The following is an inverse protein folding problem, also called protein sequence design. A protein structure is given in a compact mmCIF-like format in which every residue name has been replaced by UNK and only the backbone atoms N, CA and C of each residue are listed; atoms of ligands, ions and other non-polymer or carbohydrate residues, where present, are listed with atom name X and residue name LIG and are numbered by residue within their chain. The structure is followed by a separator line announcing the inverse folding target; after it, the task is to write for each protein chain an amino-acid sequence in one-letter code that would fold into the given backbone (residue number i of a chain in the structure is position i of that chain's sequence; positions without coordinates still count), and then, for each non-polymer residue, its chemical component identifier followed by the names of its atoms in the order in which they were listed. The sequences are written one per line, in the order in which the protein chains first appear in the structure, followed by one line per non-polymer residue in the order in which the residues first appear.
data_IF_710471549559
#
_entry.id   IF_710471549559
#
_cell.length_a   1.000
_cell.length_b   1.000
_cell.length_c   1.000
_cell.angle_alpha   90.00
_cell.angle_beta   90.00
_cell.angle_gamma   90.00
#
_symmetry.space_group_name_H-M   'P 1'
#
loop_
_entity.id
_entity.type
_entity.pdbx_description
1 polymer ?
#
# COMPACT_ATOMS: atom_id res chain seq x y z
N UNK A 1 -15.99 -14.74 -1.10
CA UNK A 1 -15.30 -13.56 -0.38
C UNK A 1 -13.79 -13.21 -0.85
N UNK A 2 -13.41 -11.79 -0.97
CA UNK A 2 -11.84 -11.37 -1.84
C UNK A 2 -10.85 -11.73 -1.01
N UNK A 3 -9.89 -11.83 -1.69
CA UNK A 3 -8.56 -11.86 -0.51
C UNK A 3 -8.42 -10.52 -0.95
N UNK A 4 -8.16 -9.77 0.31
CA UNK A 4 -7.19 -8.12 0.57
C UNK A 4 -5.99 -7.80 0.07
N UNK A 5 -5.74 -6.60 -0.58
CA UNK A 5 -4.36 -6.28 -0.57
C UNK A 5 -3.86 -5.06 0.10
N UNK A 6 -2.96 -4.50 0.40
CA UNK A 6 -2.49 -3.52 0.52
C UNK A 6 -1.11 -3.36 -0.06
N UNK A 7 -0.82 -1.37 -0.21
CA UNK A 7 0.95 -1.69 -0.45
C UNK A 7 1.36 -0.53 0.25
N UNK A 8 2.81 -0.22 0.18
CA UNK A 8 3.24 1.18 0.74
C UNK A 8 4.39 1.06 -0.14
N UNK A 9 4.87 2.17 -0.21
CA UNK A 9 5.48 3.06 -1.13
C UNK A 9 7.12 3.51 -0.49
N UNK A 10 8.05 3.77 -0.61
CA UNK A 10 8.77 4.46 -0.14
C UNK A 10 10.07 5.40 -1.19
N UNK A 11 10.29 6.13 -1.01
CA UNK A 11 11.79 6.73 -1.99
C UNK A 11 12.31 7.22 -1.21
N UNK A 12 13.15 6.46 -1.42
CA UNK A 12 14.68 6.23 -0.16
C UNK A 12 15.59 7.42 -0.55
N UNK A 13 15.73 8.49 -2.06
CA UNK A 13 16.09 9.38 -2.31
C UNK A 13 15.70 10.66 -1.64
N UNK A 14 14.60 10.35 -0.99
CA UNK A 14 14.29 11.69 -0.23
C UNK A 14 14.87 12.49 0.66
N UNK A 15 15.02 13.54 0.90
CA UNK A 15 15.92 14.05 1.89
C UNK A 15 15.54 13.72 3.44
N UNK A 16 14.35 13.56 3.10
CA UNK A 16 13.40 12.90 4.89
C UNK A 16 13.34 11.96 4.92
N UNK A 17 13.94 11.01 4.58
CA UNK A 17 13.81 9.22 5.05
C UNK A 17 15.23 9.69 5.73
N UNK A 18 16.75 10.13 5.37
CA UNK A 18 17.95 10.10 6.14
C UNK A 18 17.97 10.72 7.79
N UNK A 19 18.43 10.22 8.62
CA UNK A 19 18.65 10.54 9.58
C UNK A 19 16.73 10.19 10.58
N UNK A 20 15.49 9.66 9.94
CA UNK A 20 14.41 9.44 10.56
C UNK A 20 14.82 9.04 11.87
N UNK A 21 15.77 7.93 12.01
CA UNK A 21 15.73 6.72 13.12
C UNK A 21 16.43 7.60 14.03
N UNK A 22 16.50 8.96 13.85
CA UNK A 22 17.47 9.47 14.96
C UNK A 22 16.62 10.64 15.71
N UNK A 23 15.18 10.65 15.37
CA UNK A 23 14.05 11.43 15.88
C UNK A 23 13.62 10.48 16.65
N UNK A 24 14.23 10.27 18.47
CA UNK A 24 12.84 9.70 19.26
C UNK A 24 11.83 10.31 19.55
N UNK A 25 11.10 11.08 19.61
CA UNK A 25 9.41 11.64 19.11
C UNK A 25 9.13 11.04 17.75
N UNK A 26 9.45 10.73 16.31
CA UNK A 26 8.45 10.20 15.44
C UNK A 26 8.87 8.50 15.91
N UNK A 27 10.22 7.88 16.23
CA UNK A 27 10.08 6.51 16.22
C UNK A 27 9.15 5.91 17.89
N UNK A 28 9.26 7.07 18.66
CA UNK A 28 8.33 6.38 19.36
C UNK A 28 6.46 6.66 19.64
N UNK A 29 6.28 7.55 18.19
CA UNK A 29 4.92 6.86 17.64
C UNK A 29 5.29 5.92 17.20
N UNK A 30 5.99 5.38 16.12
CA UNK A 30 5.37 4.77 15.16
C UNK A 30 5.66 3.13 15.48
N UNK A 31 6.97 3.07 15.93
CA UNK A 31 7.59 1.68 16.82
C UNK A 31 7.08 1.32 18.20
N UNK A 32 6.93 0.25 18.55
CA UNK A 32 6.72 -0.75 19.27
C UNK A 32 8.24 -0.61 20.37
N UNK A 33 7.89 -0.78 21.49
CA UNK A 33 9.55 -1.02 22.11
C UNK A 33 10.49 -2.08 22.10
N UNK A 34 9.53 -3.59 21.27
CA UNK A 34 10.14 -4.51 20.80
C UNK A 34 11.30 -4.48 19.35
N UNK A 35 10.42 -3.28 18.69
CA UNK A 35 10.52 -3.15 17.25
C UNK A 35 11.56 -1.96 17.63
N UNK A 36 11.97 -1.17 18.77
CA UNK A 36 12.21 -0.44 19.04
C UNK A 36 14.08 -0.90 19.26
N UNK A 37 13.79 -1.79 19.53
CA UNK A 37 15.13 -2.65 20.15
C UNK A 37 15.97 -3.29 19.19
N UNK A 38 14.92 -3.62 18.08
CA UNK A 38 14.98 -4.50 16.84
C UNK A 38 16.74 -2.95 15.75
N UNK A 39 15.37 -2.24 15.41
CA UNK A 39 16.03 -0.92 15.42
C UNK A 39 17.63 -0.26 15.37
N UNK A 40 17.79 -0.20 17.18
CA UNK A 40 18.99 -0.35 17.45
C UNK A 40 20.60 -1.68 17.07
N UNK A 41 19.69 -2.30 16.70
CA UNK A 41 20.71 -3.68 16.58
C UNK A 41 21.11 -3.55 14.77
N UNK A 42 20.19 -2.95 13.95
CA UNK A 42 20.55 -2.94 12.39
C UNK A 42 21.78 -1.82 12.22
N UNK A 43 22.48 -2.45 10.85
CA UNK A 43 23.57 -1.25 10.44
C UNK A 43 23.04 -0.53 9.36
N UNK A 44 22.21 -0.66 9.08
CA UNK A 44 21.40 0.48 8.85
C UNK A 44 19.73 1.16 9.46
N UNK A 45 19.96 1.84 10.20
CA UNK A 45 18.45 1.83 10.84
C UNK A 45 17.02 2.68 10.16
N UNK A 46 17.75 3.78 9.39
CA UNK A 46 16.55 4.45 8.50
C UNK A 46 16.55 3.10 7.70
N UNK A 47 16.89 2.38 6.98
CA UNK A 47 16.27 1.64 5.82
C UNK A 47 15.06 0.77 6.80
N UNK A 48 15.71 0.16 7.96
CA UNK A 48 14.74 -0.88 8.55
C UNK A 48 14.03 -0.37 9.31
N UNK A 49 13.59 1.09 9.77
CA UNK A 49 12.74 2.12 9.76
C UNK A 49 11.31 2.18 9.19
N UNK A 50 11.98 2.60 7.73
CA UNK A 50 10.99 2.54 6.82
C UNK A 50 10.63 1.01 6.00
N UNK A 51 11.17 0.34 6.34
CA UNK A 51 10.58 -1.42 6.12
C UNK A 51 9.34 -1.23 7.38
N UNK A 52 9.34 -1.34 8.63
CA UNK A 52 8.34 -1.75 9.28
C UNK A 52 7.04 -0.44 9.44
N UNK A 53 7.39 0.81 8.92
CA UNK A 53 6.68 1.92 8.83
C UNK A 53 5.80 1.31 7.00
N UNK A 54 6.78 0.91 6.18
CA UNK A 54 5.90 0.30 4.64
C UNK A 54 4.71 -0.90 5.29
N UNK A 55 5.29 -1.95 6.19
CA UNK A 55 4.32 -2.82 6.49
C UNK A 55 2.98 -2.35 7.35
N UNK A 56 3.31 -1.30 8.44
CA UNK A 56 2.09 -0.91 9.33
C UNK A 56 0.69 -0.57 8.11
N UNK A 57 1.37 0.52 7.11
CA UNK A 57 0.84 1.29 5.97
C UNK A 57 0.22 0.34 4.95
N UNK A 58 0.79 -0.58 4.87
CA UNK A 58 0.20 -1.91 3.81
C UNK A 58 -0.56 -2.60 4.94
N UNK A 59 -0.67 -2.75 5.76
CA UNK A 59 -1.78 -3.47 6.93
C UNK A 59 -2.86 -2.33 6.98
N UNK A 60 -2.72 -1.40 7.25
CA UNK A 60 -3.34 -0.81 7.61
C UNK A 60 -4.37 -0.54 5.95
N UNK A 61 -3.88 -0.21 4.95
CA UNK A 61 -4.56 -0.13 4.27
C UNK A 61 -5.90 -1.55 3.77
N UNK A 62 -5.41 -2.55 4.09
CA UNK A 62 -5.96 -3.60 4.29
C UNK A 62 -7.10 -3.75 5.05
N UNK A 63 -6.44 -3.05 5.99
CA UNK A 63 -7.48 -3.21 7.56
C UNK A 63 -8.91 -2.40 7.77
N UNK A 64 -8.57 -1.19 6.47
CA UNK A 64 -9.68 0.27 6.21
C UNK A 64 -10.44 -0.26 5.45
N UNK A 65 -10.29 -1.34 4.78
CA UNK A 65 -11.00 -2.19 3.82
C UNK A 65 -12.15 -3.08 4.59
N UNK A 66 -11.67 -3.40 5.94
CA UNK A 66 -12.64 -4.20 6.85
C UNK A 66 -13.21 -3.50 8.16
N UNK A 67 -12.64 -2.19 8.45
CA UNK A 67 -13.09 -1.88 9.59
C UNK A 67 -13.03 -0.50 9.18
N UNK A 68 -14.17 0.21 8.66
CA UNK A 68 -14.12 1.14 7.87
C UNK A 68 -13.78 2.77 8.94
N UNK A 69 -13.93 2.25 10.02
CA UNK A 69 -14.03 3.70 11.43
C UNK A 69 -12.74 3.44 11.52
N UNK A 70 -11.80 2.62 11.24
CA UNK A 70 -10.01 2.47 12.06
C UNK A 70 -9.24 3.40 11.72
N UNK A 71 -8.80 4.29 13.01
CA UNK A 71 -8.11 4.96 13.10
C UNK A 71 -6.75 4.60 13.02
N UNK A 72 -5.82 4.99 12.38
CA UNK A 72 -4.40 4.86 12.24
C UNK A 72 -4.33 4.97 13.56
N UNK A 73 -3.58 4.35 13.84
CA UNK A 73 -2.74 4.56 15.02
C UNK A 73 -0.84 3.69 14.73
N UNK A 74 0.08 3.93 14.36
CA UNK A 74 1.38 2.69 14.02
C UNK A 74 1.74 2.16 14.76
N UNK A 75 1.74 2.56 16.27
CA UNK A 75 2.48 1.72 17.42
C UNK A 75 1.13 0.88 17.50
N UNK A 76 -0.19 0.55 16.82
CA UNK A 76 -0.97 -0.16 17.73
C UNK A 76 -0.77 -1.96 16.54
N UNK A 77 0.09 -1.31 15.21
CA UNK A 77 0.93 -2.37 14.27
C UNK A 77 1.83 -2.98 14.57
N UNK A 78 1.85 -4.38 15.35
CA UNK A 78 3.26 -4.91 15.41
C UNK A 78 3.65 -5.40 14.34
N UNK A 79 5.05 -5.34 13.59
CA UNK A 79 5.54 -5.94 12.92
C UNK A 79 6.77 -7.21 13.23
N UNK A 80 6.22 -8.46 12.48
CA UNK A 80 7.47 -9.55 12.93
C UNK A 80 8.07 -9.43 11.45
N UNK A 81 9.51 -9.33 11.50
CA UNK A 81 10.00 -9.45 10.14
C UNK A 81 10.59 -10.58 10.41
N UNK A 82 10.39 -11.71 9.48
CA UNK A 82 11.11 -12.77 9.22
C UNK A 82 12.73 -13.12 8.62
N UNK A 83 13.31 -14.15 8.39
CA UNK A 83 14.61 -13.95 7.78
C UNK A 83 13.97 -13.16 6.04
N UNK A 84 15.01 -12.90 5.53
CA UNK A 84 14.71 -12.48 4.21
C UNK A 84 14.03 -11.23 3.95
N UNK A 85 12.94 -11.37 2.75
CA UNK A 85 11.85 -9.96 2.57
C UNK A 85 10.41 -10.73 3.42
N UNK A 86 10.14 -11.20 4.00
CA UNK A 86 8.67 -11.85 4.88
C UNK A 86 9.05 -11.24 5.48
N UNK A 87 7.50 -11.51 6.36
CA UNK A 87 7.04 -11.26 7.81
C UNK A 87 5.79 -10.92 7.97
N UNK A 88 4.98 -10.53 8.81
CA UNK A 88 3.59 -10.46 9.31
C UNK A 88 3.35 -9.09 10.23
N UNK A 89 2.17 -8.11 10.05
CA UNK A 89 1.79 -7.12 10.79
C UNK A 89 0.51 -8.19 11.60
N UNK A 90 0.52 -8.01 12.86
CA UNK A 90 -0.58 -8.00 13.72
C UNK A 90 -0.82 -6.98 14.18
N UNK A 91 -2.26 -6.65 14.32
CA UNK A 91 -3.29 -5.84 14.97
C UNK A 91 -4.33 -6.75 15.02
N UNK A 92 -4.88 -6.44 16.60
CA UNK A 92 -5.96 -7.15 17.05
C UNK A 92 -6.19 -8.33 17.05
N UNK A 93 -7.24 -8.67 16.29
CA UNK A 93 -7.17 -10.46 16.16
C UNK A 93 -6.92 -10.52 14.55
N UNK A 94 -6.13 -9.49 13.47
CA UNK A 94 -5.70 -10.10 12.30
C UNK A 94 -4.43 -9.97 12.37
N UNK A 95 -4.11 -11.08 11.30
CA UNK A 95 -2.69 -11.14 11.03
C UNK A 95 -2.35 -11.19 9.58
N UNK A 96 -1.67 -10.06 8.93
CA UNK A 96 -1.70 -9.63 7.68
C UNK A 96 -0.03 -10.40 7.24
N UNK A 97 0.19 -11.38 5.53
CA UNK A 97 1.14 -11.05 5.61
C UNK A 97 1.82 -10.37 4.89
N UNK A 98 3.22 -10.35 5.25
CA UNK A 98 3.91 -8.90 3.88
C UNK A 98 5.42 -9.27 3.52
N UNK A 99 5.21 -9.24 2.39
CA UNK A 99 6.04 -9.04 1.78
C UNK A 99 6.91 -7.35 1.32
N UNK A 100 8.22 -7.73 1.23
CA UNK A 100 8.71 -6.61 0.46
C UNK A 100 10.01 -6.46 -0.98
N UNK A 101 10.17 -5.36 -1.37
CA UNK A 101 10.74 -5.32 -2.38
C UNK A 101 11.81 -4.36 -2.23
N UNK A 102 12.81 -4.45 -2.48
CA UNK A 102 14.23 -3.24 -2.26
C UNK A 102 14.85 -2.94 -3.39
N UNK A 103 14.80 -1.81 -3.69
CA UNK A 103 15.80 -1.66 -4.34
C UNK A 103 16.80 -0.40 -4.09
N UNK A 104 17.80 0.34 -4.95
CA UNK A 104 18.74 1.42 -4.79
C UNK A 104 17.92 2.86 -4.02
N UNK A 105 16.88 2.64 -4.80
CA UNK A 105 16.07 4.00 -4.60
C UNK A 105 14.60 4.20 -4.03
N UNK A 106 14.15 2.77 -3.53
CA UNK A 106 12.77 2.21 -2.91
C UNK A 106 12.77 1.25 -1.96
N UNK A 107 11.64 1.33 -1.30
CA UNK A 107 11.23 -0.05 -0.28
C UNK A 107 9.86 0.31 -1.13
N UNK A 108 9.01 -1.06 -2.01
CA UNK A 108 8.22 -1.21 -1.80
C UNK A 108 7.50 -2.56 -0.82
N UNK A 109 6.11 -2.16 0.11
CA UNK A 109 6.06 -3.07 1.02
C UNK A 109 4.52 -3.69 0.12
N UNK A 110 4.43 -5.17 0.02
CA UNK A 110 2.98 -5.99 -0.26
C UNK A 110 2.71 -6.38 1.35
N UNK A 111 1.30 -6.20 1.46
CA UNK A 111 0.46 -6.78 2.38
C UNK A 111 -0.92 -7.63 1.43
N UNK A 112 -0.53 -8.66 2.52
CA UNK A 112 -1.86 -9.65 1.64
C UNK A 112 -2.71 -10.30 2.84
N UNK A 113 -4.03 -10.60 2.98
CA UNK A 113 -5.27 -10.71 3.71
C UNK A 113 -6.12 -11.89 3.64
N UNK A 114 -6.04 -12.90 3.20
CA UNK A 114 -7.05 -13.74 3.24
C UNK A 114 -7.76 -14.33 4.33
N UNK A 115 -9.19 -15.18 4.37
CA UNK A 115 -9.93 -15.90 4.87
C UNK A 115 -9.36 -17.16 5.09
N UNK A 116 -9.63 -18.01 5.96
CA UNK A 116 -8.75 -19.82 5.75
C UNK A 116 -9.97 -19.98 4.52
N UNK A 117 -8.62 -20.96 3.39
CA UNK A 117 -9.55 -22.03 2.47
C UNK A 117 -9.33 -20.68 0.98
N UNK A 118 -9.12 -19.95 1.18
CA UNK A 118 -9.41 -18.40 0.00
C UNK A 118 -7.41 -18.82 0.03
N UNK A 119 -7.53 -18.76 -1.22
CA UNK A 119 -6.11 -18.93 -2.45
C UNK A 119 -6.30 -17.47 -3.45
N UNK A 120 -5.14 -16.71 -3.30
CA UNK A 120 -5.27 -15.65 -4.80
C UNK A 120 -4.50 -16.45 -5.87
N UNK A 121 -5.39 -16.11 -6.82
CA UNK A 121 -5.17 -16.34 -8.33
C UNK A 121 -4.34 -15.61 -8.84
N UNK A 122 -4.32 -14.26 -8.34
CA UNK A 122 -3.62 -12.97 -9.41
C UNK A 122 -2.84 -12.01 -8.22
N UNK A 123 -1.86 -12.02 -8.25
CA UNK A 123 -0.95 -10.85 -7.34
C UNK A 123 0.13 -10.59 -8.38
N UNK A 124 -0.37 -9.22 -9.00
CA UNK A 124 0.21 -8.21 -9.63
C UNK A 124 0.79 -6.68 -9.21
N UNK A 125 2.11 -6.46 -9.23
CA UNK A 125 2.09 -5.06 -8.97
C UNK A 125 3.27 -4.25 -9.61
N UNK A 126 2.92 -2.96 -9.90
CA UNK A 126 4.33 -2.70 -10.43
C UNK A 126 4.37 -0.79 -9.44
N UNK A 127 6.38 -0.60 -9.46
CA UNK A 127 6.60 0.52 -9.38
C UNK A 127 7.08 1.18 -10.02
N UNK A 128 6.82 2.17 -10.63
CA UNK A 128 7.30 3.22 -11.41
C UNK A 128 7.64 4.32 -11.34
N UNK A 129 8.61 5.44 -12.06
CA UNK A 129 8.31 7.14 -11.83
C UNK A 129 7.35 7.28 -12.14
N UNK A 130 6.85 8.14 -11.25
CA UNK A 130 5.63 9.30 -11.98
C UNK A 130 5.69 9.78 -13.32
N UNK A 131 6.22 10.26 -13.88
CA UNK A 131 6.96 10.79 -15.07
C UNK A 131 7.34 10.04 -16.04
N UNK A 132 7.46 8.54 -15.86
CA UNK A 132 7.24 7.94 -16.86
C UNK A 132 5.49 7.24 -17.18
N UNK A 133 4.93 7.27 -16.27
CA UNK A 133 3.78 7.34 -16.70
C UNK A 133 2.55 7.88 -17.57
N UNK A 134 2.53 7.47 -19.13
CA UNK A 134 1.77 8.10 -19.89
C UNK A 134 1.32 7.33 -20.54
N UNK A 135 0.11 7.87 -20.56
CA UNK A 135 -1.50 7.42 -21.10
C UNK A 135 -2.35 8.29 -21.73
N UNK A 136 -2.77 8.09 -22.32
CA UNK A 136 -4.37 8.65 -23.27
C UNK A 136 -5.32 8.35 -22.25
N UNK A 137 -5.96 7.86 -21.11
CA UNK A 137 -6.97 7.29 -20.25
C UNK A 137 -7.98 8.46 -20.14
N UNK A 138 -9.05 8.67 -20.28
CA UNK A 138 -9.86 9.87 -19.71
C UNK A 138 -10.48 9.14 -18.82
N UNK A 139 -10.66 10.12 -18.08
CA UNK A 139 -11.07 9.86 -16.50
C UNK A 139 -12.76 9.91 -16.03
N UNK A 140 -13.88 9.90 -15.87
CA UNK A 140 -15.22 9.99 -15.39
C UNK A 140 -14.94 11.31 -14.51
N UNK A 141 -16.10 12.20 -14.39
CA UNK A 141 -16.18 13.01 -13.68
C UNK A 141 -16.16 12.59 -12.42
N UNK A 142 -16.60 11.04 -11.65
CA UNK A 142 -16.60 10.59 -10.96
C UNK A 142 -15.68 10.14 -10.44
N UNK A 143 -14.35 9.52 -10.85
CA UNK A 143 -12.98 9.51 -10.95
C UNK A 143 -12.01 10.65 -10.47
N UNK A 144 -12.16 11.37 -11.09
CA UNK A 144 -11.71 12.90 -11.07
C UNK A 144 -11.79 13.51 -9.60
N UNK A 145 -12.98 13.09 -9.06
CA UNK A 145 -13.96 13.84 -7.48
C UNK A 145 -12.59 13.77 -6.63
N UNK A 146 -12.09 12.46 -6.54
CA UNK A 146 -10.92 11.54 -5.88
C UNK A 146 -9.43 12.02 -6.41
N UNK A 147 -8.87 12.47 -7.60
CA UNK A 147 -7.97 12.52 -7.75
C UNK A 147 -7.67 14.28 -7.25
N UNK A 148 -6.34 14.43 -6.62
CA UNK A 148 -6.00 15.74 -6.24
C UNK A 148 -4.58 16.14 -6.61
N UNK A 149 -4.28 15.43 -7.31
CA UNK A 149 -2.49 15.73 -7.28
C UNK A 149 -1.92 14.58 -8.90
N UNK A 150 -0.66 15.32 -9.18
CA UNK A 150 0.10 14.50 -10.17
C UNK A 150 0.05 12.77 -10.26
N UNK A 151 0.67 12.46 -9.06
CA UNK A 151 0.94 11.29 -8.27
C UNK A 151 -0.52 10.57 -8.18
N UNK A 152 -1.76 11.40 -7.70
CA UNK A 152 -2.28 10.29 -7.92
C UNK A 152 -3.63 10.27 -8.98
N UNK A 153 -2.81 10.81 -10.07
CA UNK A 153 -3.77 10.42 -11.08
C UNK A 153 -3.04 9.40 -11.82
N UNK A 154 -1.53 9.63 -11.71
CA UNK A 154 -0.69 8.98 -12.47
C UNK A 154 -0.63 7.40 -12.17
N UNK A 155 -1.09 6.97 -10.93
CA UNK A 155 -1.46 6.19 -9.83
C UNK A 155 -2.40 4.98 -10.07
N UNK A 156 -2.83 5.93 -10.70
CA UNK A 156 -4.47 5.76 -11.43
C UNK A 156 -4.66 4.91 -12.68
N UNK A 157 -3.66 5.67 -13.59
CA UNK A 157 -3.80 5.51 -14.95
C UNK A 157 -2.33 4.26 -15.04
N UNK A 158 -1.10 4.16 -13.93
CA UNK A 158 -0.87 2.94 -13.85
C UNK A 158 -2.02 1.67 -13.93
N UNK A 159 -2.61 1.55 -12.24
CA UNK A 159 -3.45 0.71 -11.90
C UNK A 159 -4.45 0.40 -13.18
N UNK A 160 -4.82 0.98 -13.83
CA UNK A 160 -5.80 0.73 -15.16
C UNK A 160 -4.49 0.32 -16.43
N UNK A 161 -3.74 0.40 -16.87
CA UNK A 161 -2.67 -0.18 -17.34
C UNK A 161 -2.50 -1.75 -17.17
N UNK A 162 -2.00 -1.68 -16.02
CA UNK A 162 -2.01 -3.40 -15.44
C UNK A 162 -3.32 -4.20 -15.22
N UNK A 163 -4.43 -3.08 -14.65
CA UNK A 163 -5.52 -4.16 -15.10
C UNK A 163 -5.85 -4.47 -16.51
N UNK A 164 -5.61 -3.46 -17.46
CA UNK A 164 -5.97 -3.85 -18.98
C UNK A 164 -5.33 -5.45 -19.28
N UNK A 165 -3.44 -5.08 -18.94
CA UNK A 165 -2.73 -6.44 -19.14
C UNK A 165 -3.35 -7.55 -18.28
N UNK A 166 -4.55 -7.67 -17.74
CA UNK A 166 -5.26 -8.79 -17.61
C UNK A 166 -6.68 -9.01 -17.81
N UNK A 167 -6.70 -8.58 -19.44
CA UNK A 167 -8.03 -8.04 -20.08
C UNK A 167 -8.95 -7.79 -19.43
N UNK A 168 -8.89 -7.05 -18.18
CA UNK A 168 -9.83 -5.73 -17.72
C UNK A 168 -9.87 -4.19 -18.57
N UNK A 169 -10.62 -4.43 -19.49
CA UNK A 169 -10.88 -2.68 -19.86
C UNK A 169 -11.56 -2.29 -19.31
N UNK A 170 -11.90 -0.72 -19.79
CA UNK A 170 -13.04 0.38 -20.05
C UNK A 170 -13.53 0.13 -18.08
N UNK A 171 -12.58 0.08 -17.40
CA UNK A 171 -13.05 0.19 -16.00
C UNK A 171 -13.07 1.81 -15.36
N UNK A 172 -13.34 1.92 -13.86
CA UNK A 172 -13.17 2.99 -13.42
C UNK A 172 -12.53 2.47 -11.88
N UNK A 173 -11.69 3.47 -11.32
CA UNK A 173 -11.59 3.51 -10.31
C UNK A 173 -11.60 4.60 -9.28
N UNK A 174 -12.55 3.74 -8.69
CA UNK A 174 -13.47 4.75 -7.92
C UNK A 174 -13.08 4.61 -6.76
N UNK A 175 -13.38 6.24 -5.88
CA UNK A 175 -13.35 6.24 -4.18
C UNK A 175 -14.27 6.96 -3.61
N UNK A 176 -14.85 6.30 -2.94
CA UNK A 176 -16.21 7.44 -1.85
C UNK A 176 -15.93 7.88 -0.63
N UNK A 177 -16.48 9.17 -0.73
CA UNK A 177 -16.56 9.82 0.61
C UNK A 177 -15.96 8.68 2.04
N UNK A 178 -15.45 8.62 2.97
CA UNK A 178 -15.30 8.27 4.04
C UNK A 178 -14.87 9.28 5.09
N UNK A 179 -15.96 9.77 5.95
CA UNK A 179 -15.61 10.81 6.42
C UNK A 179 -15.10 12.06 6.06
N UNK A 180 -14.11 12.53 6.44
CA UNK A 180 -13.31 13.40 5.99
C UNK A 180 -11.81 13.32 5.06
N UNK A 181 -12.30 11.71 4.35
CA UNK A 181 -11.50 11.13 3.81
C UNK A 181 -11.75 10.28 2.53
N UNK A 182 -11.23 10.36 1.24
CA UNK A 182 -11.79 9.20 0.78
C UNK A 182 -11.15 7.72 1.25
N UNK A 183 -12.11 7.15 1.25
CA UNK A 183 -11.62 5.18 1.20
C UNK A 183 -10.94 4.68 0.54
N UNK A 184 -10.83 3.30 0.65
CA UNK A 184 -10.03 2.60 -0.28
C UNK A 184 -10.54 2.78 -1.59
N UNK A 185 -9.76 2.55 -2.63
CA UNK A 185 -9.96 2.74 -4.57
C UNK A 185 -11.14 1.02 -4.53
N UNK A 186 -11.74 1.10 -5.30
CA UNK A 186 -12.67 -0.05 -6.19
C UNK A 186 -12.65 -0.09 -7.41
N UNK A 187 -12.15 -1.02 -7.80
CA UNK A 187 -12.94 -1.10 -9.68
C UNK A 187 -13.97 -1.48 -10.12
N UNK A 188 -14.40 -0.78 -10.50
CA UNK A 188 -15.83 -0.64 -11.19
C UNK A 188 -15.59 -0.73 -12.77
N UNK A 189 -17.20 -1.51 -13.19
CA UNK A 189 -17.64 -1.75 -14.79
C UNK A 189 -18.79 -2.09 -15.08
N UNK A 190 -19.00 -1.20 -16.32
CA UNK A 190 -20.66 -0.95 -15.96
C UNK A 190 -21.30 -0.04 -15.21
N UNK A 191 -21.31 0.74 -14.31
CA UNK A 191 -21.89 0.60 -13.10
C UNK A 191 -21.69 -0.28 -11.88
N UNK A 192 -20.98 -1.61 -12.21
CA UNK A 192 -20.86 -2.84 -11.31
C UNK A 192 -19.68 -2.76 -10.63
N UNK A 193 -19.65 -2.76 -8.99
CA UNK A 193 -18.46 -3.11 -8.71
C UNK A 193 -18.03 -4.27 -8.76
N UNK A 194 -16.50 -4.53 -8.86
CA UNK A 194 -16.11 -5.93 -9.29
C UNK A 194 -15.52 -6.47 -8.57
N UNK A 195 -16.13 -7.06 -6.99
CA UNK A 195 -15.61 -7.82 -6.20
C UNK A 195 -15.02 -9.15 -5.84
N UNK A 196 -14.72 -9.47 -7.03
CA UNK A 196 -13.56 -10.12 -7.27
C UNK A 196 -11.88 -9.95 -7.28
N UNK A 197 -12.13 -8.62 -7.99
CA UNK A 197 -10.78 -8.01 -7.66
C UNK A 197 -10.64 -6.65 -6.28
N UNK A 198 -9.35 -6.60 -6.03
CA UNK A 198 -8.71 -5.93 -5.03
C UNK A 198 -7.64 -5.06 -5.69
N UNK A 199 -7.93 -3.87 -5.09
CA UNK A 199 -6.69 -2.88 -5.66
C UNK A 199 -5.99 -2.40 -4.40
N UNK A 200 -4.76 -1.97 -4.54
CA UNK A 200 -4.09 -1.18 -3.56
C UNK A 200 -3.13 0.00 -4.45
N UNK A 201 -3.40 1.26 -3.83
CA UNK A 201 -1.96 2.71 -4.87
C UNK A 201 -1.41 3.34 -3.91
N UNK A 202 -0.26 3.40 -3.83
CA UNK A 202 1.03 4.11 -3.24
C UNK A 202 1.36 5.03 -4.19
N UNK A 203 1.91 6.44 -3.30
CA UNK A 203 2.89 7.12 -4.07
C UNK A 203 3.58 7.93 -3.07
N UNK A 204 5.13 7.53 -3.47
CA UNK A 204 6.13 8.40 -1.98
C UNK A 204 7.24 8.89 -3.10
N UNK A 205 7.83 10.29 -3.05
CA UNK A 205 8.64 11.06 -3.73
C UNK A 205 8.19 11.26 -5.19
N UNK A 206 9.20 10.39 -5.77
CA UNK A 206 9.07 9.87 -7.26
C UNK A 206 8.37 9.06 -7.98
N UNK A 207 8.24 8.43 -7.37
CA UNK A 207 7.53 6.60 -7.64
C UNK A 207 5.94 6.66 -7.42
N UNK A 208 4.85 6.01 -7.71
CA UNK A 208 4.25 5.35 -7.94
C UNK A 208 3.89 3.51 -7.69
N UNK A 209 2.79 3.23 -7.33
CA UNK A 209 3.03 1.80 -7.32
C UNK A 209 1.21 1.78 -7.47
N UNK A 210 0.67 0.58 -8.29
CA UNK A 210 -0.44 -0.20 -8.24
C UNK A 210 -0.23 -1.66 -8.02
N UNK A 211 -0.75 -2.24 -7.01
CA UNK A 211 -1.63 -3.87 -6.21
C UNK A 211 -2.25 -3.93 -6.79
N UNK A 212 -2.54 -5.24 -7.37
CA UNK A 212 -3.92 -5.27 -7.63
C UNK A 212 -4.04 -7.15 -7.40
N UNK A 213 -4.74 -7.15 -7.15
CA UNK A 213 -5.02 -9.15 -6.75
C UNK A 213 -6.64 -9.85 -6.95
N UNK A 214 -6.71 -10.70 -7.54
CA UNK A 214 -7.70 -11.29 -7.66
C UNK A 214 -8.54 -12.55 -7.09
N UNK A 215 -9.17 -13.07 -6.46
CA UNK A 215 -9.80 -14.25 -5.61
C UNK A 215 -10.11 -15.54 -6.72
#
# INVERSE_FOLDING_TARGET
MKCLVGNDLIDLLEPEIKKKSKNERFIKRVLTAEEYTLLKAQSDPDIFLWTLWSAKESAYKILKKIIPDLVFAHSLFHVEKHSGSHGIVRYDKYTIDVQWQYSESWIHCIGTFSKEGQSLQVLEWSVVETQEVTTDFVFTAEEESSIYSKESKAVRELAKLTLQGKSLEDIEILRFPLGVRFGPPEIWKDGLQLESWDLSMSHDGRFVSALIAKS
#
